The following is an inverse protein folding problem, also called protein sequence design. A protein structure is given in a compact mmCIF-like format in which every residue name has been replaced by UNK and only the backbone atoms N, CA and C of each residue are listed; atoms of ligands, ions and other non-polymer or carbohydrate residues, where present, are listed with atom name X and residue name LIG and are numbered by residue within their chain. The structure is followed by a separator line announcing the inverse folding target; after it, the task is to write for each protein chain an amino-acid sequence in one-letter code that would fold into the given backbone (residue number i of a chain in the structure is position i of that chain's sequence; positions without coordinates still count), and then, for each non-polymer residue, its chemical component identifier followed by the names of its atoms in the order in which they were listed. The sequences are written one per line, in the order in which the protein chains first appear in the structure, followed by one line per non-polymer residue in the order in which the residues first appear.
data_IF_128969668398
#
_entry.id   IF_128969668398
#
_cell.length_a   1.000
_cell.length_b   1.000
_cell.length_c   1.000
_cell.angle_alpha   90.00
_cell.angle_beta   90.00
_cell.angle_gamma   90.00
#
_symmetry.space_group_name_H-M   'P 1'
#
loop_
_entity.id
_entity.type
_entity.pdbx_description
1 polymer ?
#
# COMPACT_ATOMS: atom_id res chain seq x y z
N UNK A 1 1.93 -1.63 -28.60
CA UNK A 1 1.86 -2.01 -26.97
C UNK A 1 1.15 -2.50 -26.19
N UNK A 2 1.18 -3.05 -25.19
CA UNK A 2 0.52 -3.79 -24.52
C UNK A 2 0.05 -2.88 -22.74
N UNK A 3 -0.55 -1.91 -22.37
CA UNK A 3 -0.31 -1.24 -21.97
C UNK A 3 -1.10 -1.25 -20.47
N UNK A 4 -1.04 -2.45 -20.37
CA UNK A 4 -1.43 -3.16 -19.19
C UNK A 4 -0.75 -1.93 -17.55
N UNK A 5 -1.38 -1.85 -16.72
CA UNK A 5 -0.66 -1.24 -15.66
C UNK A 5 -1.35 -2.41 -14.68
N UNK A 6 -0.28 -2.72 -13.59
CA UNK A 6 -0.52 -3.63 -13.00
C UNK A 6 -0.52 -2.63 -11.62
N UNK A 7 -1.67 -2.97 -10.79
CA UNK A 7 -1.78 -2.18 -9.20
C UNK A 7 -2.05 -3.36 -7.87
N UNK A 8 -1.18 -3.05 -7.23
CA UNK A 8 -1.10 -4.05 -6.02
C UNK A 8 -1.65 -3.70 -4.60
N UNK A 9 -2.08 -4.24 -3.92
CA UNK A 9 -2.95 -3.97 -2.70
C UNK A 9 -2.26 -4.37 -1.34
N UNK A 10 -1.81 -4.43 -0.63
CA UNK A 10 -1.14 -4.82 0.74
C UNK A 10 -1.99 -3.86 1.97
N UNK A 11 -2.40 -5.31 2.98
CA UNK A 11 -2.84 -5.02 3.73
C UNK A 11 -1.89 -5.07 5.17
N UNK A 12 -1.71 -4.67 5.75
CA UNK A 12 -0.53 -4.36 6.97
C UNK A 12 -1.41 -4.16 8.66
N UNK A 13 -1.10 -5.16 9.39
CA UNK A 13 -1.19 -4.80 10.98
C UNK A 13 0.02 -3.64 11.74
N UNK A 14 0.02 -3.16 12.15
CA UNK A 14 0.73 -2.24 12.85
C UNK A 14 0.19 -2.37 13.78
N UNK A 15 1.33 -3.16 15.21
CA UNK A 15 1.61 -3.81 16.18
C UNK A 15 1.21 -2.01 17.63
N UNK A 16 0.76 -2.24 18.52
CA UNK A 16 -0.14 -1.57 19.24
C UNK A 16 1.34 -0.46 19.95
N UNK A 17 2.07 -1.55 19.91
CA UNK A 17 3.35 -0.59 20.88
C UNK A 17 4.25 0.51 20.60
N UNK A 18 4.26 0.12 19.18
CA UNK A 18 4.32 1.65 18.31
C UNK A 18 3.09 2.88 18.20
N UNK A 19 2.91 3.26 19.27
CA UNK A 19 2.00 4.28 19.50
C UNK A 19 1.84 5.80 18.25
N UNK A 20 0.87 5.69 17.21
CA UNK A 20 0.51 6.77 16.60
C UNK A 20 1.56 8.12 16.67
N UNK A 21 2.70 8.44 17.12
CA UNK A 21 3.46 9.82 16.80
C UNK A 21 4.01 9.53 15.24
N UNK A 22 4.49 8.38 15.03
CA UNK A 22 4.85 7.91 13.70
C UNK A 22 4.17 7.80 12.39
N UNK A 23 2.91 7.76 12.44
CA UNK A 23 1.95 7.94 11.48
C UNK A 23 2.51 8.84 10.02
N UNK A 24 2.07 10.23 10.18
CA UNK A 24 1.98 10.50 9.48
C UNK A 24 3.58 11.12 8.93
N UNK A 25 4.74 10.28 9.23
CA UNK A 25 6.33 10.09 9.43
C UNK A 25 6.05 9.10 8.32
N UNK A 26 5.84 8.48 8.59
CA UNK A 26 5.49 6.65 7.45
C UNK A 26 4.67 7.15 6.27
N UNK A 27 3.50 8.26 6.67
CA UNK A 27 2.49 8.18 4.97
C UNK A 27 3.56 9.30 4.43
N UNK A 28 4.42 10.30 5.02
CA UNK A 28 4.67 11.10 4.36
C UNK A 28 6.30 10.12 3.33
N UNK A 29 6.83 9.55 3.93
CA UNK A 29 8.07 8.45 3.82
C UNK A 29 7.60 7.43 2.33
N UNK A 30 6.42 7.06 2.81
CA UNK A 30 5.85 5.88 1.70
C UNK A 30 5.33 6.68 0.81
N UNK A 31 4.69 7.89 0.75
CA UNK A 31 4.63 8.30 -0.33
C UNK A 31 5.41 9.08 -1.38
N UNK A 32 6.55 9.06 -1.04
CA UNK A 32 7.43 9.68 -1.09
C UNK A 32 8.37 8.19 -2.37
N UNK A 33 8.15 7.64 -1.69
CA UNK A 33 8.51 6.20 -2.98
C UNK A 33 8.00 5.92 -3.80
N UNK A 34 8.70 6.15 -5.38
CA UNK A 34 8.16 5.90 -6.91
C UNK A 34 7.31 4.31 -6.74
N UNK A 35 6.15 4.30 -7.50
CA UNK A 35 5.52 2.94 -7.61
C UNK A 35 4.28 3.58 -6.52
N UNK A 36 4.48 4.18 -5.36
CA UNK A 36 3.61 4.35 -4.10
C UNK A 36 1.99 4.92 -5.17
N UNK A 37 1.19 4.35 -4.77
CA UNK A 37 -0.12 5.09 -5.23
C UNK A 37 -0.79 5.83 -4.23
N UNK A 38 -1.03 5.45 -2.80
CA UNK A 38 -1.57 5.66 -2.11
C UNK A 38 -1.57 4.43 -0.63
N UNK A 39 -1.36 5.40 0.70
CA UNK A 39 -1.41 5.34 1.73
C UNK A 39 -2.91 5.57 2.21
N UNK A 40 -3.34 4.59 3.28
CA UNK A 40 -3.76 4.84 3.91
C UNK A 40 -4.33 4.12 5.68
N UNK A 41 -4.58 4.85 6.68
CA UNK A 41 -4.37 4.06 8.14
C UNK A 41 -6.30 3.97 8.42
N UNK A 42 -6.30 2.71 8.77
CA UNK A 42 -7.30 2.67 9.15
C UNK A 42 -8.11 2.97 10.62
N UNK A 43 -8.90 4.21 10.78
CA UNK A 43 -8.34 4.76 11.81
C UNK A 43 -10.18 4.60 12.65
N UNK A 44 -10.78 4.01 11.72
CA UNK A 44 -12.14 3.72 12.80
C UNK A 44 -12.36 2.19 13.40
N UNK A 45 -12.62 1.31 12.17
CA UNK A 45 -12.51 -0.62 13.00
C UNK A 45 -11.22 -1.21 13.20
N UNK A 46 -9.78 -1.02 12.86
CA UNK A 46 -8.52 -1.06 13.11
C UNK A 46 -7.65 -0.24 13.13
N UNK A 47 -7.76 0.31 14.17
CA UNK A 47 -6.66 1.47 14.43
C UNK A 47 -5.23 0.95 14.25
N UNK A 48 -4.94 -0.38 14.31
CA UNK A 48 -3.99 -0.62 14.20
C UNK A 48 -3.69 -1.46 12.75
N UNK A 49 -4.33 -1.14 11.43
CA UNK A 49 -4.12 -1.46 10.20
C UNK A 49 -3.50 -0.19 9.21
N UNK A 50 -3.05 -0.32 8.39
CA UNK A 50 -2.69 0.36 7.36
C UNK A 50 -2.97 -0.26 5.70
N UNK A 51 -3.80 0.22 4.80
CA UNK A 51 -3.40 -0.04 3.45
C UNK A 51 -2.52 0.77 2.29
N UNK A 52 -1.84 -0.49 1.36
CA UNK A 52 -0.86 0.37 0.78
C UNK A 52 -1.28 -0.30 -0.65
N UNK A 53 -1.54 0.76 -1.39
CA UNK A 53 -1.68 0.73 -3.08
C UNK A 53 -0.26 0.92 -3.86
N UNK A 54 0.34 0.43 -4.88
CA UNK A 54 1.20 0.55 -5.30
C UNK A 54 1.54 -0.39 -6.40
N UNK A 55 2.84 -0.03 -7.08
CA UNK A 55 3.00 -0.51 -8.70
C UNK A 55 4.02 -1.50 -8.27
N UNK A 56 3.31 -3.12 -8.56
CA UNK A 56 4.57 -4.04 -8.42
C UNK A 56 5.65 -4.08 -9.18
N UNK A 57 5.32 -3.57 -10.49
CA UNK A 57 6.48 -3.47 -11.00
C UNK A 57 7.65 -2.61 -10.89
N UNK A 58 7.35 -1.52 -10.49
CA UNK A 58 8.58 -0.54 -9.63
C UNK A 58 9.22 -0.35 -8.37
N UNK A 59 8.27 -1.13 -7.55
CA UNK A 59 8.80 -1.37 -5.95
C UNK A 59 7.70 -3.08 -5.23
N UNK A 60 8.55 -3.54 -5.08
CA UNK A 60 7.55 -4.78 -4.47
C UNK A 60 7.30 -4.34 -3.00
N UNK A 61 6.39 -5.66 -2.28
CA UNK A 61 5.73 -5.49 -1.17
C UNK A 61 6.89 -5.77 0.09
N UNK A 62 8.46 -6.38 -0.52
CA UNK A 62 9.22 -6.66 0.70
C UNK A 62 9.92 -4.90 1.12
N UNK A 63 10.04 -4.50 -0.08
CA UNK A 63 10.36 -3.04 0.08
C UNK A 63 9.66 -2.48 0.95
N UNK A 64 8.51 -2.32 0.50
CA UNK A 64 7.28 -1.56 1.29
C UNK A 64 7.80 -2.06 3.03
N UNK A 65 7.56 -3.36 2.76
CA UNK A 65 7.69 -3.80 4.50
C UNK A 65 9.10 -3.47 5.83
N UNK A 66 9.99 -3.36 4.75
CA UNK A 66 11.12 -2.72 5.35
C UNK A 66 11.61 -1.26 5.54
N UNK A 67 10.69 -0.54 4.88
CA UNK A 67 10.12 0.76 5.21
C UNK A 67 9.19 1.09 6.55
N UNK A 68 8.44 0.44 6.30
CA UNK A 68 7.02 0.21 7.55
C UNK A 68 7.81 -0.40 8.83
N UNK A 69 8.46 -1.09 8.75
CA UNK A 69 9.22 -1.86 9.68
C UNK A 69 10.41 -0.89 10.65
N UNK A 70 10.78 0.34 10.21
CA UNK A 70 11.24 1.35 10.74
C UNK A 70 10.59 2.14 11.78
N UNK A 71 9.51 2.16 11.58
CA UNK A 71 8.82 2.59 12.24
C UNK A 71 7.37 1.63 13.31
N UNK A 72 7.40 0.44 12.59
CA UNK A 72 6.32 -0.37 13.36
C UNK A 72 7.63 -1.68 12.81
N UNK A 73 8.12 -1.98 13.89
CA UNK A 73 8.95 -3.00 13.79
C UNK A 73 8.50 -4.59 13.71
N UNK A 74 7.38 -4.55 14.77
CA UNK A 74 6.58 -5.91 14.58
C UNK A 74 5.70 -5.98 13.26
N UNK A 75 5.62 -4.93 12.48
CA UNK A 75 4.50 -4.57 11.39
C UNK A 75 4.30 -5.95 10.50
N UNK A 76 3.23 -6.45 10.18
CA UNK A 76 2.83 -7.97 9.46
C UNK A 76 2.07 -7.40 8.35
N UNK A 77 2.33 -7.93 7.13
CA UNK A 77 1.55 -8.53 5.65
C UNK A 77 0.25 -8.85 5.72
N UNK A 78 -0.73 -8.48 6.11
CA UNK A 78 -2.01 -10.02 6.56
C UNK A 78 -2.57 -10.33 5.03
N UNK A 79 -2.33 -9.42 3.89
CA UNK A 79 -3.06 -9.93 2.39
C UNK A 79 -2.37 -8.92 1.26
N UNK A 80 -2.05 -9.53 0.30
CA UNK A 80 -1.79 -8.76 -1.07
C UNK A 80 -2.62 -9.30 -1.82
N UNK A 81 -3.03 -8.11 -2.77
CA UNK A 81 -3.90 -8.49 -4.08
C UNK A 81 -3.08 -8.06 -5.23
N UNK A 82 -3.73 -8.61 -6.41
CA UNK A 82 -2.63 -7.94 -7.28
C UNK A 82 -3.56 -7.93 -8.43
N UNK A 83 -4.01 -6.99 -8.54
CA UNK A 83 -4.92 -6.24 -10.30
C UNK A 83 -4.30 -6.00 -11.32
N UNK A 84 -4.20 -6.37 -12.18
CA UNK A 84 -4.37 -6.52 -13.27
C UNK A 84 -5.01 -5.04 -14.45
N UNK A 85 -5.26 -4.25 -14.73
CA UNK A 85 -5.92 -3.40 -15.18
C UNK A 85 -5.41 -3.53 -16.81
N UNK A 86 -6.10 -3.52 -17.78
CA UNK A 86 -6.00 -3.54 -19.41
C UNK A 86 -6.83 -2.58 -20.17
N UNK A 87 -6.16 -1.77 -20.70
CA UNK A 87 -7.17 -0.64 -21.55
C UNK A 87 -8.43 -0.64 -22.05
N UNK A 88 -8.41 -2.22 -22.42
CA UNK A 88 -9.98 -2.72 -22.76
C UNK A 88 -10.65 -2.49 -22.06
N UNK A 89 -11.05 -2.41 -20.74
CA UNK A 89 -11.56 -2.77 -19.59
C UNK A 89 -12.08 -1.06 -19.55
N UNK A 90 -11.35 0.03 -19.49
CA UNK A 90 -12.24 1.46 -19.48
C UNK A 90 -13.02 1.46 -21.07
N UNK A 91 -13.05 0.86 -22.00
CA UNK A 91 -13.80 1.36 -23.06
C UNK A 91 -15.23 0.63 -22.90
N UNK A 92 -15.44 0.19 -21.74
CA UNK A 92 -17.11 -0.27 -21.44
C UNK A 92 -18.04 0.65 -20.44
N UNK A 93 -18.11 0.91 -19.65
CA UNK A 93 -18.78 2.52 -19.25
C UNK A 93 -19.45 3.67 -19.67
N UNK A 94 -19.18 3.87 -21.11
CA UNK A 94 -19.89 4.94 -21.75
C UNK A 94 -20.82 4.73 -22.36
N UNK A 95 -21.71 3.68 -21.76
CA UNK A 95 -22.93 3.62 -23.11
C UNK A 95 -24.22 3.97 -22.09
#
# INVERSE_FOLDING_TARGET
MNNNKYFADMYVHLHSDSLFENRSQLDQELCEYDGVFSVHFDNDEYRNAMFVSYNPETISSDDLMVVIRKHHVDAVSVAGSLTRVSDSAVARNNK
#
